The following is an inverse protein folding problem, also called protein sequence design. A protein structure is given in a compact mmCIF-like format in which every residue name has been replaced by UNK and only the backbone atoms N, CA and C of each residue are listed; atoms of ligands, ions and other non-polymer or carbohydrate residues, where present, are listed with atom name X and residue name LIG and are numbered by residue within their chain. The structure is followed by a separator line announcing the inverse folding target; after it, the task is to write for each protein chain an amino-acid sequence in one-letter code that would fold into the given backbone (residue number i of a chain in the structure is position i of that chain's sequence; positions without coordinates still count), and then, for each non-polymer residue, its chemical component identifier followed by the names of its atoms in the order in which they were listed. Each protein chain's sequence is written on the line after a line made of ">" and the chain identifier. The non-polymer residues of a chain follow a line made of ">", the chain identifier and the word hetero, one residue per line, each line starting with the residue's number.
data_IF_885604642575
#
_entry.id   IF_885604642575
#
_cell.length_a   1.000
_cell.length_b   1.000
_cell.length_c   1.000
_cell.angle_alpha   90.00
_cell.angle_beta   90.00
_cell.angle_gamma   90.00
#
_symmetry.space_group_name_H-M   'P 1'
#
loop_
_entity.id
_entity.type
_entity.pdbx_description
1 polymer ?
#
# COMPACT_ATOMS: atom_id res chain seq x y z
N UNK A 1 22.83 20.51 23.61
CA UNK A 1 21.22 20.77 23.26
C UNK A 1 20.67 20.66 22.03
N UNK A 2 20.92 19.74 21.24
CA UNK A 2 20.57 19.78 19.74
C UNK A 2 18.83 20.18 20.27
N UNK A 3 18.50 20.74 19.63
CA UNK A 3 16.68 21.16 19.46
C UNK A 3 16.41 20.82 18.22
N UNK A 4 15.75 20.04 18.20
CA UNK A 4 14.77 19.35 17.10
C UNK A 4 13.91 20.48 16.81
N UNK A 5 14.25 21.28 15.95
CA UNK A 5 13.53 21.95 15.37
C UNK A 5 12.26 20.93 14.01
N UNK A 6 10.67 20.62 14.58
CA UNK A 6 9.97 20.50 14.55
C UNK A 6 9.39 21.81 14.01
N UNK A 7 10.34 21.32 12.13
CA UNK A 7 9.41 22.33 11.36
C UNK A 7 7.78 21.83 11.18
N UNK A 8 6.83 23.04 11.25
CA UNK A 8 5.25 22.37 10.88
C UNK A 8 5.56 21.72 9.60
N UNK A 9 4.72 20.59 9.58
CA UNK A 9 4.84 19.89 8.74
C UNK A 9 4.47 20.29 7.54
N UNK A 10 4.23 20.94 6.43
CA UNK A 10 3.76 21.56 5.43
C UNK A 10 2.61 21.24 5.02
N UNK A 11 1.05 21.75 5.00
CA UNK A 11 -0.31 21.02 4.50
C UNK A 11 -0.05 19.68 3.40
N UNK A 12 0.74 20.06 2.12
CA UNK A 12 0.74 19.65 1.15
C UNK A 12 2.11 18.44 1.49
N UNK A 13 2.77 18.81 2.38
CA UNK A 13 3.93 17.33 3.17
C UNK A 13 2.79 16.26 3.67
N UNK A 14 2.06 16.73 4.46
CA UNK A 14 0.98 16.08 5.42
C UNK A 14 -0.12 15.41 4.17
N UNK A 15 -0.68 16.01 3.06
CA UNK A 15 -1.55 15.45 1.98
C UNK A 15 -0.63 14.51 1.15
N UNK A 16 0.26 14.70 0.61
CA UNK A 16 1.39 13.74 -0.01
C UNK A 16 1.55 12.45 0.60
N UNK A 17 1.51 12.57 2.10
CA UNK A 17 2.21 11.42 3.08
C UNK A 17 0.47 10.53 3.16
N UNK A 18 -0.22 11.45 3.49
CA UNK A 18 -1.57 10.53 3.40
C UNK A 18 -1.94 9.77 2.08
N UNK A 19 -2.23 10.71 1.02
CA UNK A 19 -3.12 10.10 -0.17
C UNK A 19 -2.04 8.46 -0.56
N UNK A 20 -0.21 9.12 -0.59
CA UNK A 20 -0.01 7.77 -0.37
C UNK A 20 0.32 6.42 0.13
N UNK A 21 -0.06 6.86 1.53
CA UNK A 21 -1.06 5.63 2.78
C UNK A 21 -1.95 5.07 2.23
N UNK A 22 -2.92 5.47 1.98
CA UNK A 22 -4.13 5.49 1.85
C UNK A 22 -4.22 4.36 0.44
N UNK A 23 -3.37 5.20 -0.81
CA UNK A 23 -3.18 4.15 -2.08
C UNK A 23 -2.72 3.37 -1.64
N UNK A 24 -1.55 2.63 -1.28
CA UNK A 24 -0.54 1.73 -1.07
C UNK A 24 -1.45 0.79 -0.02
N UNK A 25 -2.44 1.23 0.77
CA UNK A 25 -3.12 0.50 1.94
C UNK A 25 -4.17 -0.18 0.81
N UNK A 26 -4.84 0.24 -0.25
CA UNK A 26 -5.81 0.20 -0.81
C UNK A 26 -5.79 -0.79 -2.14
N UNK A 27 -3.99 -0.28 -2.19
CA UNK A 27 -3.68 -1.53 -3.47
C UNK A 27 -3.65 -2.89 -2.36
N UNK A 28 -3.29 -2.69 -1.58
CA UNK A 28 -2.57 -3.91 -0.44
C UNK A 28 -3.64 -4.77 -0.42
N UNK A 29 -4.82 -4.20 0.08
CA UNK A 29 -5.80 -4.87 0.62
C UNK A 29 -6.48 -5.87 -0.63
N UNK A 30 -6.68 -4.88 -1.66
CA UNK A 30 -7.02 -5.13 -2.91
C UNK A 30 -6.22 -6.87 -3.56
N UNK A 31 -5.20 -6.95 -3.48
CA UNK A 31 -4.38 -8.29 -3.64
C UNK A 31 -4.99 -8.96 -2.38
N UNK A 32 -4.74 -8.77 -1.42
CA UNK A 32 -5.54 -10.04 -0.31
C UNK A 32 -6.76 -10.55 -1.08
N UNK A 33 -7.75 -9.70 -0.94
CA UNK A 33 -9.16 -9.93 -1.09
C UNK A 33 -8.90 -10.82 -2.85
N UNK A 34 -8.36 -10.43 -3.66
CA UNK A 34 -8.24 -10.92 -5.00
C UNK A 34 -7.43 -12.28 -4.67
N UNK A 35 -6.97 -12.49 -4.26
CA UNK A 35 -5.99 -13.98 -4.19
C UNK A 35 -6.73 -15.12 -2.46
N UNK A 36 -7.35 -14.50 -2.13
CA UNK A 36 -8.35 -15.03 -1.36
C UNK A 36 -9.31 -15.21 -1.94
N UNK A 37 -10.08 -14.77 -2.93
CA UNK A 37 -11.18 -15.05 -3.83
C UNK A 37 -11.02 -15.77 -4.53
N UNK A 38 -9.49 -15.73 -4.95
CA UNK A 38 -9.54 -16.78 -6.87
C UNK A 38 -8.81 -17.89 -5.93
N UNK A 39 -8.69 -18.01 -4.55
CA UNK A 39 -7.57 -19.64 -4.67
C UNK A 39 -6.04 -19.46 -4.41
N UNK A 40 -5.53 -18.15 -4.94
CA UNK A 40 -4.02 -18.02 -4.87
C UNK A 40 -3.32 -18.06 -3.67
N UNK A 41 -3.42 -19.41 -2.81
CA UNK A 41 -2.56 -19.30 -1.74
C UNK A 41 -1.36 -18.79 -1.15
N UNK A 42 -0.30 -19.29 -2.40
CA UNK A 42 0.75 -19.09 -2.35
C UNK A 42 1.33 -17.33 -2.70
N UNK A 43 0.07 -16.80 -3.46
CA UNK A 43 0.23 -15.25 -3.65
C UNK A 43 -0.39 -14.31 -2.35
N UNK A 44 -1.12 -15.21 -1.93
CA UNK A 44 -2.15 -14.57 -0.68
C UNK A 44 -1.30 -14.46 0.20
N UNK A 45 -0.32 -15.76 0.64
CA UNK A 45 0.55 -15.61 1.37
C UNK A 45 1.84 -14.28 1.21
N UNK A 46 2.10 -13.98 0.16
CA UNK A 46 3.66 -13.43 -0.21
C UNK A 46 2.75 -11.67 -0.15
N UNK A 47 1.58 -11.31 -0.59
CA UNK A 47 0.49 -10.69 -0.33
C UNK A 47 0.43 -9.97 1.18
N UNK A 48 0.14 -11.09 2.00
CA UNK A 48 0.09 -10.72 3.30
C UNK A 48 1.16 -10.44 4.24
N UNK A 49 2.00 -10.71 3.99
CA UNK A 49 3.65 -11.10 4.43
C UNK A 49 4.25 -10.02 4.07
N UNK A 50 4.26 -9.69 2.37
CA UNK A 50 5.56 -8.81 1.99
C UNK A 50 4.36 -7.12 1.02
N UNK A 51 4.39 -6.82 2.35
CA UNK A 51 3.24 -5.66 1.97
C UNK A 51 3.77 -4.67 1.08
N UNK A 52 5.31 -4.45 0.09
CA UNK A 52 5.41 -3.93 -1.23
C UNK A 52 5.29 -5.11 -2.31
N UNK A 53 4.86 -6.24 -2.44
CA UNK A 53 4.49 -7.15 -3.35
C UNK A 53 3.23 -6.95 -3.74
N UNK A 54 2.31 -7.05 -2.38
CA UNK A 54 0.84 -6.99 -2.24
C UNK A 54 -0.05 -5.60 -2.97
N UNK A 55 1.13 -4.31 -2.73
CA UNK A 55 0.83 -3.15 -3.65
C UNK A 55 1.19 -3.61 -5.10
N UNK A 56 1.93 -3.83 -5.21
CA UNK A 56 2.45 -3.74 -6.86
C UNK A 56 1.38 -4.92 -7.31
N UNK A 57 0.93 -5.97 -6.90
CA UNK A 57 -0.06 -6.91 -7.49
C UNK A 57 -1.68 -5.91 -7.28
N UNK A 58 -1.93 -5.35 -6.38
CA UNK A 58 -2.96 -4.87 -5.82
C UNK A 58 -3.20 -3.36 -6.99
N UNK A 59 -2.15 -2.64 -7.49
CA UNK A 59 -2.06 -1.64 -8.49
C UNK A 59 -2.01 -2.60 -10.08
N UNK A 60 -1.86 -3.48 -9.74
CA UNK A 60 -1.52 -4.63 -10.88
C UNK A 60 -3.13 -4.45 -11.45
N UNK A 61 -3.51 -5.33 -10.72
CA UNK A 61 -5.23 -5.67 -10.40
C UNK A 61 -5.94 -4.22 -11.20
N UNK A 62 -5.95 -3.46 -10.57
CA UNK A 62 -6.64 -2.49 -11.05
C UNK A 62 -6.44 -1.82 -12.67
N UNK A 63 -5.69 -2.36 -13.28
CA UNK A 63 -4.84 -1.87 -14.08
C UNK A 63 -5.41 -2.92 -15.36
N UNK A 64 -6.06 -4.26 -14.77
CA UNK A 64 -6.55 -5.46 -15.22
C UNK A 64 -5.38 -6.12 -15.84
N UNK A 65 -4.08 -6.06 -15.19
CA UNK A 65 -2.96 -7.02 -15.85
C UNK A 65 -2.92 -8.06 -14.85
N UNK A 66 -4.31 -8.81 -14.19
CA UNK A 66 -4.14 -9.70 -13.49
C UNK A 66 -5.73 -10.51 -13.37
#
# INVERSE_FOLDING_TARGET
>A
MIRRSTGSIDLQTALTVLLSACFAYAAWLTSIVFCAANGLTPLLVAAAAFFPVGVVHGVGIWFGGW
#
